data_IF_430438534508
#
_entry.id   IF_430438534508
#
_cell.length_a   1.000
_cell.length_b   1.000
_cell.length_c   1.000
_cell.angle_alpha   90.00
_cell.angle_beta   90.00
_cell.angle_gamma   90.00
#
_symmetry.space_group_name_H-M   'P 1'
#
loop_
_entity.id
_entity.type
_entity.pdbx_description
1 polymer ?
#
# COMPACT_ATOMS: atom_id res chain seq x y z
N UNK A 1 -38.03 53.70 -41.75
CA UNK A 1 -37.31 54.92 -41.01
C UNK A 1 -35.91 53.84 -40.56
N UNK A 2 -34.88 53.32 -40.95
CA UNK A 2 -33.86 54.43 -40.98
C UNK A 2 -33.01 54.32 -39.50
N UNK A 3 -31.92 54.13 -39.39
CA UNK A 3 -30.60 53.88 -38.47
C UNK A 3 -30.54 52.93 -37.26
N UNK A 4 -29.98 51.80 -38.12
CA UNK A 4 -28.04 52.12 -37.87
C UNK A 4 -27.29 53.10 -36.34
N UNK A 5 -26.57 52.52 -35.42
CA UNK A 5 -25.19 52.68 -35.57
C UNK A 5 -24.25 51.68 -34.63
N UNK A 6 -23.40 51.27 -34.83
CA UNK A 6 -22.40 50.07 -34.39
C UNK A 6 -21.81 50.18 -32.81
N UNK A 7 -20.91 50.01 -33.03
CA UNK A 7 -19.49 49.71 -31.81
C UNK A 7 -19.62 49.20 -30.76
N UNK A 8 -18.89 48.28 -29.95
CA UNK A 8 -17.22 48.26 -30.14
C UNK A 8 -16.70 46.66 -30.38
N UNK A 9 -15.40 46.60 -30.82
CA UNK A 9 -14.77 45.77 -30.97
C UNK A 9 -13.81 45.35 -29.18
N UNK A 10 -13.53 43.89 -29.67
CA UNK A 10 -12.88 43.57 -28.32
C UNK A 10 -11.90 42.38 -29.01
N UNK A 11 -10.97 42.05 -29.54
CA UNK A 11 -9.72 41.29 -29.63
C UNK A 11 -9.33 41.04 -27.99
N UNK A 12 -9.03 39.72 -27.53
CA UNK A 12 -8.41 39.49 -26.70
C UNK A 12 -7.30 38.62 -27.33
N UNK A 13 -6.25 38.61 -28.09
CA UNK A 13 -4.62 38.30 -27.93
C UNK A 13 -4.78 36.53 -27.61
N UNK A 14 -4.94 35.97 -28.51
CA UNK A 14 -4.13 34.79 -28.48
C UNK A 14 -2.56 35.03 -28.61
N UNK A 15 -1.92 34.29 -27.58
CA UNK A 15 -0.22 34.37 -27.76
C UNK A 15 -0.08 33.06 -26.80
N UNK A 16 0.43 32.07 -27.57
CA UNK A 16 0.89 30.49 -26.85
C UNK A 16 2.22 31.16 -25.63
N UNK A 17 2.17 30.39 -24.96
CA UNK A 17 3.44 29.99 -23.85
C UNK A 17 3.61 28.56 -24.10
N UNK A 18 4.26 28.03 -24.85
CA UNK A 18 5.03 26.77 -25.35
C UNK A 18 6.46 27.13 -24.82
N UNK A 19 7.45 26.71 -24.12
CA UNK A 19 9.03 26.97 -24.15
C UNK A 19 9.50 27.63 -22.55
N UNK A 20 9.54 27.19 -21.48
CA UNK A 20 10.19 27.36 -20.41
C UNK A 20 10.08 25.57 -19.32
N UNK A 21 11.02 25.05 -20.35
CA UNK A 21 11.40 24.05 -19.65
C UNK A 21 12.47 23.16 -20.45
N UNK A 22 13.91 24.23 -19.98
CA UNK A 22 15.08 24.78 -19.92
C UNK A 22 15.31 23.96 -18.93
N UNK A 23 16.20 22.50 -19.04
CA UNK A 23 17.04 21.78 -18.46
C UNK A 23 17.88 22.08 -17.69
N UNK A 24 17.31 21.84 -16.61
CA UNK A 24 18.23 22.30 -15.21
C UNK A 24 19.08 20.54 -15.06
N UNK A 25 19.91 20.37 -16.18
CA UNK A 25 21.42 19.63 -15.97
C UNK A 25 21.74 20.11 -14.21
N UNK A 26 21.57 19.05 -13.26
CA UNK A 26 22.43 18.74 -11.66
C UNK A 26 23.64 18.81 -12.26
N UNK A 27 24.86 19.95 -11.75
CA UNK A 27 26.12 19.63 -11.88
C UNK A 27 26.27 18.89 -10.88
N UNK A 28 27.64 17.69 -10.87
CA UNK A 28 27.31 17.11 -9.93
C UNK A 28 28.29 17.65 -8.88
N UNK A 29 27.89 17.51 -7.87
CA UNK A 29 28.77 17.64 -6.79
C UNK A 29 30.53 17.49 -6.65
N UNK A 30 31.36 18.20 -6.19
CA UNK A 30 32.66 18.65 -6.29
C UNK A 30 32.94 16.45 -5.41
N UNK A 31 34.16 16.04 -5.69
CA UNK A 31 34.90 15.22 -4.89
C UNK A 31 35.45 15.79 -3.64
N UNK A 32 35.19 15.16 -2.45
CA UNK A 32 35.37 15.24 -1.20
C UNK A 32 36.79 15.07 -0.98
N UNK A 33 37.61 15.52 -0.85
CA UNK A 33 38.86 15.42 -0.68
C UNK A 33 39.34 14.63 0.94
N UNK A 34 40.06 14.23 0.81
CA UNK A 34 40.43 13.46 2.61
C UNK A 34 40.35 14.08 3.33
N UNK A 35 39.28 13.88 4.73
CA UNK A 35 38.73 14.58 6.21
C UNK A 35 40.32 14.64 6.74
N UNK A 36 40.75 15.23 7.16
CA UNK A 36 41.89 15.82 7.78
C UNK A 36 41.46 15.66 9.21
N UNK A 37 41.17 14.75 10.13
CA UNK A 37 41.02 14.57 11.33
C UNK A 37 41.95 15.19 12.41
N UNK A 38 41.88 16.32 12.89
CA UNK A 38 42.72 16.94 14.04
C UNK A 38 42.27 16.73 15.55
N UNK A 39 43.23 15.61 16.30
CA UNK A 39 43.48 15.43 17.56
C UNK A 39 42.66 16.49 18.65
N UNK A 40 41.53 15.76 19.29
CA UNK A 40 41.28 16.50 20.58
C UNK A 40 42.34 16.68 21.39
N UNK A 41 42.95 17.26 22.25
CA UNK A 41 44.04 16.99 23.58
C UNK A 41 43.09 16.69 24.92
N UNK A 42 42.98 15.70 25.74
CA UNK A 42 42.70 15.72 26.43
C UNK A 42 42.28 13.88 26.97
N UNK A 43 42.42 13.03 26.05
CA UNK A 43 41.85 11.55 26.26
C UNK A 43 43.01 10.88 26.20
N UNK A 44 43.66 10.01 27.46
CA UNK A 44 45.01 9.43 27.61
C UNK A 44 44.18 8.07 27.00
N UNK A 45 45.65 7.26 26.91
CA UNK A 45 45.94 6.27 25.75
C UNK A 45 44.90 5.18 26.12
N UNK A 46 43.43 5.05 25.80
CA UNK A 46 42.98 3.76 25.67
C UNK A 46 43.62 2.90 25.55
N UNK A 47 44.00 1.45 26.69
CA UNK A 47 44.88 0.23 25.59
C UNK A 47 44.04 -0.40 25.27
N UNK A 48 43.40 -0.47 23.70
CA UNK A 48 42.75 -1.29 22.88
C UNK A 48 43.60 -1.97 22.96
N UNK A 49 43.31 -3.48 23.11
CA UNK A 49 44.22 -4.28 22.67
C UNK A 49 43.81 -4.65 21.44
N UNK A 50 44.62 -4.77 20.57
CA UNK A 50 43.61 -6.05 19.06
C UNK A 50 43.02 -6.87 19.36
N UNK A 51 41.99 -7.10 19.04
CA UNK A 51 41.45 -8.13 19.40
C UNK A 51 41.64 -8.51 18.19
N UNK A 52 42.37 -10.01 17.61
CA UNK A 52 42.36 -11.26 16.74
C UNK A 52 41.67 -11.03 15.45
N UNK A 53 41.96 -9.81 14.24
CA UNK A 53 41.27 -10.40 13.07
C UNK A 53 41.22 -11.70 12.62
N UNK A 54 40.23 -12.17 12.44
CA UNK A 54 39.61 -13.21 12.01
C UNK A 54 40.57 -13.91 10.35
N UNK A 55 41.40 -14.31 10.92
CA UNK A 55 41.93 -14.83 9.64
C UNK A 55 41.23 -14.85 8.05
N UNK A 56 41.76 -15.28 6.61
CA UNK A 56 41.36 -15.03 5.90
C UNK A 56 41.13 -17.07 5.63
N UNK A 57 40.11 -17.54 5.79
CA UNK A 57 40.24 -19.27 6.02
C UNK A 57 39.32 -19.46 6.86
N UNK A 58 37.71 -19.01 6.55
CA UNK A 58 36.76 -20.16 7.42
C UNK A 58 35.73 -19.18 6.67
N UNK A 59 35.05 -19.22 5.49
CA UNK A 59 33.60 -19.38 4.66
C UNK A 59 33.21 -20.59 5.04
N UNK A 60 32.69 -20.28 6.55
CA UNK A 60 31.37 -21.53 6.78
C UNK A 60 30.87 -22.15 5.15
N UNK A 61 31.23 -23.20 5.18
CA UNK A 61 30.93 -23.83 3.62
C UNK A 61 29.24 -23.77 3.82
N UNK A 62 28.81 -22.85 2.70
CA UNK A 62 27.32 -22.59 2.36
C UNK A 62 26.81 -24.43 2.02
N UNK A 63 26.28 -24.79 3.24
CA UNK A 63 25.77 -26.19 3.68
C UNK A 63 24.27 -26.04 2.43
N UNK A 64 25.22 -27.03 1.02
CA UNK A 64 23.99 -27.31 0.57
C UNK A 64 22.73 -28.14 1.10
N UNK A 65 21.71 -27.99 0.89
CA UNK A 65 20.57 -28.49 1.08
C UNK A 65 20.37 -28.55 2.63
N UNK A 66 19.83 -27.67 3.49
CA UNK A 66 18.82 -27.54 4.63
C UNK A 66 17.41 -27.53 3.77
N UNK A 67 16.59 -28.13 4.31
CA UNK A 67 15.52 -28.04 3.88
C UNK A 67 14.69 -26.40 3.95
N UNK A 68 14.31 -26.46 2.22
CA UNK A 68 13.30 -24.96 2.17
C UNK A 68 12.57 -24.48 3.17
N UNK A 69 12.54 -23.35 3.90
CA UNK A 69 11.69 -23.21 5.02
C UNK A 69 10.61 -22.98 3.96
N UNK A 70 9.29 -23.83 5.05
CA UNK A 70 8.45 -24.26 4.48
C UNK A 70 7.47 -22.18 4.12
N UNK A 71 7.25 -22.27 2.78
CA UNK A 71 6.64 -20.73 2.29
C UNK A 71 5.47 -20.90 3.12
N UNK A 72 5.54 -19.93 3.78
CA UNK A 72 3.80 -19.59 3.90
C UNK A 72 2.82 -19.42 2.96
N UNK A 73 1.67 -19.98 3.73
CA UNK A 73 0.48 -19.51 2.19
C UNK A 73 0.36 -18.56 1.68
N UNK A 74 0.44 -18.61 0.58
CA UNK A 74 -0.03 -17.22 -0.06
C UNK A 74 -1.30 -16.67 0.53
N UNK A 75 -1.63 -15.44 1.00
CA UNK A 75 -2.66 -14.90 1.01
C UNK A 75 -3.22 -14.55 0.09
N UNK A 76 -3.69 -14.73 -0.46
CA UNK A 76 -4.52 -14.36 -2.05
C UNK A 76 -5.80 -13.32 -1.76
N UNK A 77 -6.39 -13.06 -0.31
CA UNK A 77 -7.82 -12.44 -0.20
C UNK A 77 -6.69 -10.37 0.17
N UNK A 78 -5.45 -10.98 0.07
CA UNK A 78 -4.72 -9.48 0.14
C UNK A 78 -3.61 -8.61 -0.71
N UNK A 79 -4.16 -9.61 -1.84
CA UNK A 79 -3.43 -9.00 -3.04
C UNK A 79 -4.33 -8.22 -3.93
N UNK A 80 -3.45 -6.74 -4.42
CA UNK A 80 -4.28 -6.08 -5.16
C UNK A 80 -4.99 -6.41 -6.06
N UNK A 81 -4.08 -7.16 -7.00
CA UNK A 81 -4.66 -8.22 -8.37
C UNK A 81 -4.29 -9.41 -8.18
N UNK A 82 -5.21 -9.98 -8.51
CA UNK A 82 -5.28 -11.53 -9.00
C UNK A 82 -5.85 -12.08 -10.37
N UNK A 83 -5.27 -12.41 -11.14
CA UNK A 83 -5.38 -12.91 -12.16
C UNK A 83 -4.48 -14.62 -12.93
N UNK A 84 -5.21 -14.69 -13.82
CA UNK A 84 -4.51 -16.11 -14.62
C UNK A 84 -4.27 -16.16 -15.72
N UNK A 85 -2.85 -16.32 -16.03
CA UNK A 85 -2.46 -16.08 -16.83
C UNK A 85 -1.08 -16.89 -17.05
N UNK A 86 -0.76 -17.30 -18.82
CA UNK A 86 -0.15 -18.05 -19.45
C UNK A 86 2.16 -17.31 -18.85
N UNK A 87 2.78 -17.83 -18.03
CA UNK A 87 3.85 -17.04 -18.53
C UNK A 87 4.80 -17.89 -19.52
N UNK A 88 4.77 -16.24 -20.19
CA UNK A 88 5.88 -16.34 -20.94
C UNK A 88 7.56 -16.64 -21.37
N UNK A 89 7.82 -15.61 -20.31
CA UNK A 89 9.21 -15.36 -20.09
C UNK A 89 9.53 -15.28 -18.79
N UNK A 90 10.75 -16.01 -17.96
CA UNK A 90 11.51 -15.13 -16.76
C UNK A 90 13.18 -14.70 -17.30
N UNK A 91 13.38 -13.78 -17.26
CA UNK A 91 14.30 -13.03 -17.21
C UNK A 91 15.21 -13.07 -15.66
N UNK A 92 16.31 -13.95 -15.44
CA UNK A 92 16.51 -13.46 -14.00
C UNK A 92 17.46 -12.44 -14.07
N UNK A 93 17.25 -11.50 -12.96
CA UNK A 93 18.19 -10.54 -12.66
C UNK A 93 18.84 -10.76 -11.60
N UNK A 94 19.90 -9.17 -11.04
CA UNK A 94 20.99 -9.87 -9.75
C UNK A 94 20.55 -10.31 -8.63
N UNK A 95 21.65 -11.14 -8.39
CA UNK A 95 21.24 -11.79 -7.12
C UNK A 95 21.96 -10.73 -5.91
N UNK A 96 21.15 -10.67 -4.70
CA UNK A 96 21.23 -9.55 -3.75
C UNK A 96 22.52 -10.74 -2.99
N UNK A 97 23.30 -10.01 -2.65
CA UNK A 97 24.41 -10.85 -1.34
C UNK A 97 24.00 -10.41 -0.16
N UNK A 98 22.43 -10.96 0.40
CA UNK A 98 22.05 -10.86 1.80
C UNK A 98 22.18 -12.50 1.76
N UNK A 99 22.23 -12.49 3.27
CA UNK A 99 21.69 -13.83 3.61
C UNK A 99 20.16 -14.38 4.46
N UNK A 100 19.51 -14.63 3.96
CA UNK A 100 19.61 -15.34 2.72
C UNK A 100 19.29 -14.73 1.34
N UNK A 101 20.07 -14.85 0.30
CA UNK A 101 19.88 -14.31 -1.03
C UNK A 101 18.80 -13.92 -1.36
N UNK A 102 19.08 -12.71 -2.14
CA UNK A 102 17.79 -11.70 -2.84
C UNK A 102 17.67 -11.91 -4.27
N UNK A 103 17.22 -12.87 -4.65
CA UNK A 103 16.73 -13.40 -6.03
C UNK A 103 15.82 -12.43 -6.79
N UNK A 104 16.72 -11.97 -7.89
CA UNK A 104 15.52 -11.00 -8.69
C UNK A 104 14.87 -11.46 -9.74
N UNK A 105 14.02 -11.41 -10.39
CA UNK A 105 13.47 -11.54 -11.90
C UNK A 105 12.32 -10.51 -12.60
N UNK A 106 12.40 -10.62 -13.38
CA UNK A 106 11.21 -10.11 -14.57
C UNK A 106 10.71 -11.14 -15.36
N UNK A 107 9.34 -10.92 -15.07
CA UNK A 107 7.96 -12.00 -15.40
C UNK A 107 7.05 -11.31 -16.62
N UNK A 108 7.26 -11.83 -17.45
CA UNK A 108 6.21 -11.07 -18.59
C UNK A 108 5.04 -12.67 -18.66
N UNK A 109 3.82 -12.23 -18.69
CA UNK A 109 2.56 -12.61 -18.54
C UNK A 109 1.57 -11.80 -19.67
N UNK A 110 0.65 -13.33 -20.41
CA UNK A 110 -0.34 -13.11 -21.06
C UNK A 110 -1.76 -13.42 -20.08
N UNK A 111 -2.36 -12.16 -19.88
CA UNK A 111 -3.24 -12.37 -18.72
C UNK A 111 -4.46 -13.15 -19.83
N UNK A 112 -5.27 -14.39 -19.09
CA UNK A 112 -5.82 -15.34 -19.50
C UNK A 112 -7.38 -14.21 -19.16
N UNK A 113 -7.60 -14.53 -17.71
CA UNK A 113 -8.41 -14.46 -17.23
C UNK A 113 -8.49 -13.04 -15.71
N UNK A 114 -9.13 -12.27 -15.29
CA UNK A 114 -8.86 -11.35 -14.22
C UNK A 114 -9.68 -12.03 -13.08
N UNK A 115 -9.30 -12.49 -11.81
CA UNK A 115 -10.06 -12.32 -10.81
C UNK A 115 -10.44 -11.40 -9.46
N UNK A 116 -9.34 -10.41 -9.68
CA UNK A 116 -9.17 -8.87 -9.10
C UNK A 116 -8.17 -8.16 -9.89
N UNK A 117 -8.78 -6.97 -9.67
CA UNK A 117 -8.16 -6.05 -9.89
C UNK A 117 -8.63 -5.27 -11.24
N UNK A 118 -7.41 -4.68 -11.99
CA UNK A 118 -8.09 -3.42 -13.12
C UNK A 118 -7.51 -4.21 -14.45
N UNK A 119 -6.72 -5.41 -14.34
CA UNK A 119 -6.12 -5.88 -16.08
C UNK A 119 -7.27 -6.37 -16.81
N UNK A 120 -7.57 -6.51 -17.50
CA UNK A 120 -8.14 -7.39 -18.77
C UNK A 120 -7.35 -8.63 -19.20
N UNK A 121 -8.78 -9.58 -19.75
CA UNK A 121 -7.67 -10.46 -20.27
C UNK A 121 -6.93 -10.00 -22.01
N UNK A 122 -6.32 -10.96 -22.23
CA UNK A 122 -5.69 -10.46 -23.75
C UNK A 122 -4.09 -9.17 -23.24
N UNK A 123 -4.10 -8.57 -21.95
CA UNK A 123 -2.88 -8.11 -21.66
C UNK A 123 -1.26 -8.40 -21.62
N UNK A 124 -0.66 -7.56 -22.13
CA UNK A 124 0.41 -8.50 -21.85
C UNK A 124 1.34 -7.46 -20.40
N UNK A 125 1.92 -8.16 -19.28
CA UNK A 125 2.35 -7.74 -17.85
C UNK A 125 3.57 -8.10 -17.91
N UNK A 126 4.40 -7.07 -17.76
CA UNK A 126 5.59 -7.31 -17.16
C UNK A 126 5.53 -6.79 -15.60
N UNK A 127 5.86 -7.88 -14.55
CA UNK A 127 5.97 -7.91 -13.66
C UNK A 127 7.34 -7.90 -12.42
N UNK A 128 8.18 -7.31 -12.06
CA UNK A 128 9.23 -7.36 -11.74
C UNK A 128 8.61 -8.47 -10.02
N UNK A 129 9.31 -9.60 -9.84
CA UNK A 129 9.64 -10.48 -8.66
C UNK A 129 10.78 -10.44 -8.02
N UNK A 130 10.57 -10.51 -6.17
CA UNK A 130 12.13 -10.57 -5.67
C UNK A 130 11.33 -11.27 -4.57
N UNK A 131 12.69 -12.67 -4.11
CA UNK A 131 12.54 -12.98 -3.14
C UNK A 131 13.11 -13.52 -2.16
N UNK A 132 13.24 -13.59 -0.72
CA UNK A 132 14.77 -13.34 -0.38
C UNK A 132 14.29 -15.05 0.45
N UNK A 133 15.36 -15.86 -0.16
CA UNK A 133 15.30 -17.30 0.41
C UNK A 133 16.82 -17.94 -0.12
N UNK A 134 16.79 -19.23 0.58
CA UNK A 134 18.02 -19.75 0.44
C UNK A 134 18.38 -20.40 -0.83
N UNK A 135 17.41 -21.26 -2.17
CA UNK A 135 17.44 -21.65 -3.37
C UNK A 135 16.13 -20.69 -3.94
N UNK A 136 17.08 -20.72 -5.52
CA UNK A 136 16.28 -19.95 -5.85
C UNK A 136 14.82 -20.23 -6.59
N UNK A 137 13.87 -19.46 -7.15
CA UNK A 137 12.58 -19.92 -7.44
C UNK A 137 12.61 -20.29 -8.59
N UNK A 138 12.06 -21.09 -8.38
CA UNK A 138 10.94 -22.14 -9.56
C UNK A 138 9.84 -21.73 -10.51
N UNK A 139 9.55 -21.44 -11.55
CA UNK A 139 8.69 -21.29 -12.04
C UNK A 139 8.25 -22.01 -13.05
N UNK A 140 6.36 -22.24 -13.12
CA UNK A 140 6.09 -23.41 -14.40
C UNK A 140 6.27 -22.03 -15.70
N UNK A 141 7.22 -22.27 -16.54
CA UNK A 141 6.87 -21.56 -17.40
C UNK A 141 6.13 -22.44 -18.32
N UNK A 142 5.36 -21.40 -19.17
CA UNK A 142 4.54 -21.67 -20.36
C UNK A 142 3.39 -22.61 -20.12
N UNK A 143 3.45 -22.26 -18.55
CA UNK A 143 1.93 -23.07 -18.09
C UNK A 143 1.37 -22.02 -17.70
N UNK A 144 -0.37 -22.29 -17.44
CA UNK A 144 -1.30 -21.36 -16.60
C UNK A 144 -1.03 -21.36 -15.45
N UNK A 145 -1.09 -20.25 -14.57
CA UNK A 145 -0.52 -19.35 -13.59
C UNK A 145 -1.44 -18.78 -12.87
N UNK A 146 -1.67 -19.06 -11.76
CA UNK A 146 -2.45 -17.94 -10.84
C UNK A 146 -1.15 -17.00 -10.30
N UNK A 147 -1.34 -15.54 -10.62
CA UNK A 147 -0.80 -14.50 -10.02
C UNK A 147 -1.10 -13.64 -9.29
N UNK A 148 -0.61 -13.28 -8.08
CA UNK A 148 -0.91 -12.63 -6.85
C UNK A 148 0.14 -10.96 -7.20
N UNK A 149 -0.16 -10.00 -6.55
CA UNK A 149 0.88 -8.87 -6.90
C UNK A 149 0.25 -7.66 -6.52
N UNK A 150 1.11 -6.61 -6.65
CA UNK A 150 0.84 -5.47 -6.13
C UNK A 150 1.07 -4.16 -7.67
N UNK A 151 0.92 -3.27 -7.53
CA UNK A 151 0.92 -2.01 -8.45
C UNK A 151 1.92 -1.04 -7.67
N UNK A 152 3.03 -0.93 -7.89
CA UNK A 152 4.15 -0.22 -6.67
C UNK A 152 4.70 0.79 -7.88
N UNK A 153 4.71 1.96 -7.45
CA UNK A 153 5.44 3.13 -8.25
C UNK A 153 4.90 2.93 -10.16
N UNK A 154 3.86 2.53 -10.10
CA UNK A 154 3.33 2.85 -12.27
C UNK A 154 4.28 1.05 -12.21
N UNK A 155 4.87 0.48 -11.97
CA UNK A 155 5.12 -1.13 -12.46
C UNK A 155 4.58 -2.13 -11.40
N UNK A 156 4.17 -3.35 -12.00
CA UNK A 156 3.57 -4.27 -11.73
C UNK A 156 4.58 -5.36 -10.77
N UNK A 157 4.33 -5.89 -9.38
CA UNK A 157 5.38 -6.65 -8.55
C UNK A 157 4.50 -8.13 -8.54
N UNK A 158 4.75 -9.16 -8.94
CA UNK A 158 4.44 -10.20 -9.12
C UNK A 158 5.15 -10.78 -7.26
N UNK A 159 4.06 -11.13 -6.35
CA UNK A 159 4.58 -11.60 -4.64
C UNK A 159 4.16 -13.21 -4.97
N UNK A 160 3.23 -13.55 -5.38
CA UNK A 160 2.97 -15.27 -5.50
C UNK A 160 2.84 -15.50 -7.07
N UNK A 161 3.23 -16.34 -7.92
CA UNK A 161 3.10 -16.73 -9.11
C UNK A 161 3.31 -18.56 -8.58
N UNK A 162 1.93 -19.18 -9.10
CA UNK A 162 1.49 -20.95 -8.60
C UNK A 162 1.11 -21.40 -10.10
N UNK A 163 1.45 -22.54 -10.18
CA UNK A 163 0.51 -23.19 -11.39
C UNK A 163 -0.79 -22.86 -11.17
N UNK A 164 -1.86 -23.21 -11.86
CA UNK A 164 -3.23 -23.58 -11.42
C UNK A 164 -3.27 -24.54 -10.93
N UNK A 165 -4.14 -24.63 -10.53
CA UNK A 165 -4.81 -25.82 -9.18
C UNK A 165 -6.28 -26.08 -9.44
N UNK A 166 -7.04 -26.69 -9.69
CA UNK A 166 -8.29 -26.59 -10.52
C UNK A 166 -8.96 -26.82 -8.55
N UNK A 167 -8.14 -27.73 -7.50
CA UNK A 167 -9.12 -27.69 -6.18
C UNK A 167 -8.74 -26.14 -5.55
N UNK A 168 -7.97 -25.52 -5.91
CA UNK A 168 -7.58 -24.50 -5.12
C UNK A 168 -8.40 -23.06 -5.28
N UNK A 169 -8.85 -23.39 -7.08
CA UNK A 169 -9.05 -21.76 -7.71
C UNK A 169 -10.49 -21.10 -7.08
N UNK A 170 -11.46 -22.11 -6.87
CA UNK A 170 -12.99 -22.01 -6.12
C UNK A 170 -12.72 -21.34 -5.06
N UNK A 171 -11.52 -21.54 -4.02
CA UNK A 171 -11.32 -20.95 -2.66
C UNK A 171 -10.39 -19.44 -2.72
N UNK A 172 -10.00 -19.60 -4.16
CA UNK A 172 -8.84 -18.32 -4.34
C UNK A 172 -10.21 -16.90 -4.81
N UNK A 173 -10.82 -18.03 -5.62
CA UNK A 173 -11.69 -16.13 -6.52
C UNK A 173 -12.68 -16.32 -4.83
N UNK A 174 -13.11 -17.04 -4.24
CA UNK A 174 -14.11 -16.68 -2.85
C UNK A 174 -13.41 -15.57 -2.19
N UNK A 175 -12.24 -16.07 -1.98
CA UNK A 175 -11.19 -14.60 -1.40
C UNK A 175 -10.74 -13.50 -2.13
N UNK A 176 -11.23 -13.76 -3.50
CA UNK A 176 -11.08 -12.28 -4.12
C UNK A 176 -11.98 -11.26 -4.27
N UNK A 177 -13.20 -12.09 -4.31
CA UNK A 177 -14.57 -11.73 -4.92
C UNK A 177 -15.02 -10.55 -3.02
N UNK A 178 -14.26 -10.56 -2.06
CA UNK A 178 -14.81 -10.05 -0.80
C UNK A 178 -13.45 -8.77 -0.48
N UNK A 179 -13.87 -7.46 0.06
CA UNK A 179 -12.72 -6.91 0.42
C UNK A 179 -11.51 -7.07 0.46
N UNK A 180 -10.67 -6.26 0.68
CA UNK A 180 -9.38 -6.14 0.75
C UNK A 180 -9.35 -6.51 2.42
N UNK A 181 -8.68 -7.14 3.32
CA UNK A 181 -8.65 -7.63 4.74
C UNK A 181 -9.67 -8.71 5.38
N UNK A 182 -10.87 -8.87 4.21
CA UNK A 182 -11.89 -9.93 4.82
C UNK A 182 -10.90 -11.65 4.69
N UNK A 183 -11.39 -12.49 5.55
CA UNK A 183 -11.44 -13.46 5.67
C UNK A 183 -12.57 -14.33 5.23
N UNK A 184 -12.19 -15.35 4.87
CA UNK A 184 -13.30 -16.55 4.11
C UNK A 184 -12.28 -17.78 4.88
N UNK A 185 -12.99 -18.57 6.16
CA UNK A 185 -12.54 -19.88 6.40
C UNK A 185 -13.70 -20.71 6.77
N UNK A 186 -14.02 -21.54 7.14
CA UNK A 186 -14.56 -22.72 7.45
C UNK A 186 -15.98 -22.16 6.60
N UNK A 187 -16.48 -21.76 5.38
CA UNK A 187 -17.84 -21.37 5.57
C UNK A 187 -18.31 -19.98 5.82
N UNK A 188 -17.32 -19.28 6.96
CA UNK A 188 -17.82 -18.05 7.33
C UNK A 188 -16.46 -17.17 7.24
N UNK A 189 -17.71 -15.79 6.56
CA UNK A 189 -16.83 -14.52 6.11
C UNK A 189 -16.67 -13.67 7.20
N UNK A 190 -15.17 -13.09 7.38
CA UNK A 190 -15.22 -12.05 8.70
C UNK A 190 -14.25 -11.23 8.43
N UNK A 191 -15.09 -9.83 8.95
CA UNK A 191 -14.85 -8.33 8.28
C UNK A 191 -13.53 -7.85 9.85
N UNK A 192 -12.87 -7.14 8.92
CA UNK A 192 -11.70 -6.45 9.98
C UNK A 192 -12.42 -6.12 10.77
N UNK A 193 -13.49 -6.26 10.74
CA UNK A 193 -14.61 -4.91 12.29
C UNK A 193 -15.27 -6.08 13.26
N UNK A 194 -14.89 -7.53 12.96
CA UNK A 194 -15.35 -8.92 13.22
C UNK A 194 -15.45 -8.36 15.02
N UNK A 195 -13.95 -8.59 15.68
CA UNK A 195 -14.06 -8.43 16.96
C UNK A 195 -14.79 -7.01 18.31
N UNK A 196 -15.00 -5.67 16.98
CA UNK A 196 -15.89 -4.81 17.49
C UNK A 196 -16.79 -5.47 18.25
N UNK A 197 -17.62 -5.39 19.41
CA UNK A 197 -18.77 -5.55 19.70
C UNK A 197 -20.12 -4.82 19.08
N UNK A 198 -19.94 -4.71 17.99
CA UNK A 198 -21.07 -3.99 17.11
C UNK A 198 -21.43 -4.36 15.98
N UNK A 199 -22.88 -4.75 15.90
CA UNK A 199 -23.55 -5.31 14.86
C UNK A 199 -24.06 -4.18 13.87
N UNK A 200 -23.84 -4.28 12.80
CA UNK A 200 -24.74 -3.74 11.77
C UNK A 200 -26.02 -3.36 11.92
N UNK A 201 -26.61 -2.38 11.61
CA UNK A 201 -28.20 -1.98 11.50
C UNK A 201 -29.15 -3.12 10.68
N UNK A 202 -29.94 -3.91 11.58
CA UNK A 202 -30.22 -4.72 10.87
C UNK A 202 -31.73 -4.86 9.87
N UNK A 203 -31.81 -3.53 10.08
CA UNK A 203 -32.59 -2.79 9.10
C UNK A 203 -32.30 -2.07 7.98
N UNK A 204 -31.28 -2.04 8.13
CA UNK A 204 -30.47 -1.33 6.69
C UNK A 204 -30.20 -2.98 5.57
N UNK A 205 -30.66 -3.09 4.91
CA UNK A 205 -30.70 -3.94 3.42
C UNK A 205 -29.48 -3.28 2.59
N UNK A 206 -28.38 -4.31 2.18
CA UNK A 206 -27.81 -3.74 1.26
C UNK A 206 -27.11 -5.32 0.64
N UNK A 207 -26.93 -4.24 -1.29
CA UNK A 207 -27.06 -5.37 -2.32
C UNK A 207 -25.69 -6.17 -1.79
N UNK A 208 -25.21 -6.72 -1.06
CA UNK A 208 -24.08 -7.43 -0.88
C UNK A 208 -24.69 -8.92 -0.69
N UNK A 209 -23.79 -9.67 -1.46
CA UNK A 209 -23.50 -11.25 -1.49
C UNK A 209 -23.48 -11.97 0.14
N UNK A 210 -22.47 -11.14 0.16
CA UNK A 210 -21.42 -12.01 1.61
C UNK A 210 -21.68 -10.86 2.85
N UNK A 211 -21.74 -11.34 3.92
CA UNK A 211 -21.86 -10.73 5.57
C UNK A 211 -20.98 -11.56 6.32
N UNK A 212 -20.26 -10.45 6.81
CA UNK A 212 -19.81 -10.81 7.86
C UNK A 212 -20.72 -11.82 8.82
N UNK A 213 -20.31 -12.95 9.42
CA UNK A 213 -21.03 -13.79 10.29
C UNK A 213 -20.85 -12.99 11.84
N UNK A 214 -20.02 -12.41 12.18
CA UNK A 214 -20.14 -12.04 13.43
C UNK A 214 -20.69 -10.85 14.11
N UNK A 215 -20.60 -9.69 12.93
CA UNK A 215 -21.11 -8.23 13.21
C UNK A 215 -22.51 -8.22 12.16
N UNK A 216 -22.78 -9.22 11.04
CA UNK A 216 -23.74 -9.11 9.84
C UNK A 216 -23.26 -7.40 8.91
N UNK A 217 -22.21 -7.21 9.57
CA UNK A 217 -21.87 -6.16 8.64
C UNK A 217 -21.91 -6.80 6.61
N UNK A 218 -21.69 -5.92 6.02
CA UNK A 218 -22.01 -6.35 4.64
C UNK A 218 -20.57 -6.09 3.94
N UNK A 219 -20.04 -7.21 3.04
CA UNK A 219 -18.95 -7.13 2.02
C UNK A 219 -18.69 -5.96 1.09
N UNK A 220 -18.67 -5.11 1.35
CA UNK A 220 -18.86 -3.74 0.31
C UNK A 220 -17.65 -3.45 -0.53
N UNK A 221 -17.87 -3.06 -1.87
CA UNK A 221 -16.59 -2.72 -2.51
C UNK A 221 -16.93 -1.06 -2.57
N UNK A 222 -15.54 -0.92 -3.17
CA UNK A 222 -15.61 0.91 -3.42
C UNK A 222 -16.42 1.15 -4.95
N UNK A 223 -15.86 0.31 -6.05
CA UNK A 223 -16.26 0.23 -7.14
C UNK A 223 -15.56 0.29 -8.72
N UNK A 224 -15.89 -0.01 -9.82
CA UNK A 224 -15.00 -0.13 -10.67
C UNK A 224 -14.25 1.98 -11.04
N UNK A 225 -15.07 2.57 -10.77
CA UNK A 225 -15.08 4.06 -11.65
C UNK A 225 -14.57 4.99 -10.77
N UNK A 226 -14.20 4.48 -8.92
CA UNK A 226 -13.73 5.15 -8.00
C UNK A 226 -12.34 4.69 -7.94
N UNK A 227 -11.53 6.16 -8.32
CA UNK A 227 -9.94 5.80 -7.82
C UNK A 227 -9.91 6.44 -6.55
N UNK A 228 -9.00 5.59 -6.23
CA UNK A 228 -8.49 5.84 -4.64
C UNK A 228 -6.98 5.85 -4.42
N UNK A 229 -6.49 7.36 -3.70
CA UNK A 229 -5.22 7.52 -4.00
C UNK A 229 -4.77 7.90 -1.98
N UNK A 230 -3.43 7.63 -1.90
CA UNK A 230 -2.76 7.41 -0.82
C UNK A 230 -1.37 8.24 -0.58
N UNK A 231 -1.04 9.29 0.15
CA UNK A 231 0.10 10.53 -0.17
C UNK A 231 0.44 10.17 1.18
N UNK A 232 1.78 10.27 1.37
CA UNK A 232 2.45 10.84 2.57
C UNK A 232 2.25 12.01 3.24
N UNK A 233 1.82 12.16 3.83
CA UNK A 233 1.89 14.53 4.76
C UNK A 233 3.05 14.50 5.48
N UNK A 234 3.85 15.17 4.77
CA UNK A 234 5.23 15.37 4.50
C UNK A 234 5.05 16.20 6.55
N UNK A 235 6.53 15.69 7.41
CA UNK A 235 6.32 16.11 8.84
C UNK A 235 5.61 17.23 9.44
N UNK A 236 5.28 17.65 10.76
CA UNK A 236 4.61 18.82 11.02
C UNK A 236 6.10 19.58 11.28
N UNK A 237 7.48 19.04 11.84
CA UNK A 237 8.85 19.59 12.10
C UNK A 237 9.40 18.55 11.39
N UNK A 238 10.49 19.11 10.53
CA UNK A 238 11.63 17.96 9.23
C UNK A 238 12.66 17.63 10.92
N UNK A 239 13.11 16.65 10.81
CA UNK A 239 14.08 16.40 11.53
C UNK A 239 15.14 15.53 10.57
N UNK A 240 16.23 15.83 9.82
CA UNK A 240 16.94 15.69 9.13
C UNK A 240 17.20 14.14 9.63
N UNK A 241 17.40 13.43 8.34
CA UNK A 241 17.01 11.24 8.39
C UNK A 241 16.57 10.53 9.20
N UNK A 242 15.38 11.44 9.80
CA UNK A 242 14.79 10.88 11.21
C UNK A 242 12.98 10.89 10.59
N UNK A 243 12.76 11.61 10.31
CA UNK A 243 11.25 11.92 9.18
C UNK A 243 10.97 12.10 7.83
N UNK A 244 12.02 10.90 7.18
CA UNK A 244 11.57 11.26 5.73
C UNK A 244 10.26 11.20 5.23
N UNK A 245 10.05 10.29 5.51
CA UNK A 245 8.60 10.04 5.25
C UNK A 245 7.19 10.34 5.82
N UNK A 246 7.37 11.73 7.12
CA UNK A 246 6.35 12.50 7.62
C UNK A 246 6.18 11.59 8.93
N UNK A 247 5.31 11.96 9.44
CA UNK A 247 5.15 11.81 11.04
C UNK A 247 4.09 10.28 11.06
N UNK A 248 3.94 9.57 9.75
CA UNK A 248 3.11 8.86 9.86
C UNK A 248 1.71 8.81 9.21
N UNK A 249 1.40 9.90 8.82
CA UNK A 249 -0.04 10.21 8.55
C UNK A 249 0.49 10.52 7.34
N UNK A 250 -1.28 9.88 6.81
CA UNK A 250 -1.46 9.57 5.50
C UNK A 250 -2.81 10.28 4.70
N UNK A 251 -2.45 11.15 3.85
CA UNK A 251 -3.88 11.21 3.21
C UNK A 251 -4.36 10.29 2.12
N UNK A 252 -5.48 9.90 2.32
CA UNK A 252 -6.25 9.38 1.80
C UNK A 252 -7.50 9.70 1.06
N UNK A 253 -7.48 10.01 -0.24
CA UNK A 253 -8.32 10.38 -1.08
C UNK A 253 -9.15 9.38 -2.34
N UNK A 254 -10.21 9.79 -2.21
CA UNK A 254 -11.71 8.80 -3.21
C UNK A 254 -12.33 9.67 -4.27
N UNK A 255 -12.50 9.06 -5.29
CA UNK A 255 -12.38 10.50 -6.83
C UNK A 255 -13.19 9.81 -7.42
N UNK A 256 -14.11 10.18 -7.73
CA UNK A 256 -14.58 9.70 -8.96
C UNK A 256 -14.22 10.31 -10.35
N UNK A 257 -14.00 9.01 -11.55
CA UNK A 257 -13.42 9.44 -12.43
C UNK A 257 -14.45 9.37 -13.68
N UNK A 258 -16.05 8.98 -13.29
CA UNK A 258 -17.01 9.12 -14.26
C UNK A 258 -17.29 10.49 -14.88
N UNK A 259 -18.50 10.21 -16.17
CA UNK A 259 -18.92 11.40 -15.94
C UNK A 259 -20.51 11.22 -15.65
N UNK A 260 -20.65 10.44 -14.83
CA UNK A 260 -21.85 10.54 -13.81
C UNK A 260 -21.71 10.25 -12.57
N UNK A 261 -22.55 10.65 -11.56
CA UNK A 261 -22.93 10.55 -10.12
C UNK A 261 -21.91 8.91 -9.73
N UNK A 262 -21.62 8.93 -8.79
CA UNK A 262 -21.05 7.12 -8.22
C UNK A 262 -21.27 7.33 -6.41
N UNK A 263 -21.90 6.08 -6.94
CA UNK A 263 -21.94 5.61 -5.05
C UNK A 263 -20.93 5.25 -5.03
N UNK A 264 -19.96 5.13 -3.51
CA UNK A 264 -18.91 3.94 -3.11
C UNK A 264 -19.77 3.48 -1.79
N UNK A 265 -20.09 1.97 -2.10
CA UNK A 265 -20.58 1.28 -1.03
C UNK A 265 -19.78 1.24 -0.13
N UNK A 266 -18.30 0.90 -0.03
CA UNK A 266 -17.44 0.89 1.31
C UNK A 266 -17.19 1.81 1.67
N UNK A 267 -17.34 3.47 1.03
CA UNK A 267 -17.45 4.05 1.91
C UNK A 267 -18.66 4.61 2.87
N UNK A 268 -18.44 4.76 3.95
CA UNK A 268 -19.98 5.05 4.69
C UNK A 268 -20.31 6.61 4.84
N UNK A 269 -20.86 6.85 5.54
CA UNK A 269 -21.17 8.38 6.00
C UNK A 269 -22.88 8.33 6.76
N UNK A 270 -22.60 9.08 7.79
CA UNK A 270 -24.15 9.56 8.94
C UNK A 270 -24.32 11.27 9.03
N UNK A 271 -25.40 10.89 8.00
CA UNK A 271 -25.90 12.58 7.53
C UNK A 271 -24.70 13.40 6.40
N UNK A 272 -24.21 14.23 7.15
CA UNK A 272 -22.93 14.60 6.44
C UNK A 272 -21.53 14.36 7.14
N UNK A 273 -21.45 13.53 7.94
CA UNK A 273 -19.84 13.14 8.37
C UNK A 273 -19.38 11.80 7.28
N UNK A 274 -18.85 11.70 6.93
CA UNK A 274 -18.10 10.42 6.87
C UNK A 274 -17.36 9.62 7.18
N UNK A 275 -17.34 8.37 7.63
CA UNK A 275 -17.11 7.35 8.64
C UNK A 275 -15.91 6.32 8.24
N UNK A 276 -14.74 7.61 7.73
CA UNK A 276 -13.76 7.39 7.28
C UNK A 276 -12.67 5.83 7.98
N UNK A 277 -12.48 5.76 9.28
CA UNK A 277 -11.68 5.07 10.57
C UNK A 277 -12.90 3.91 10.63
N UNK A 278 -14.20 3.77 10.50
CA UNK A 278 -14.93 2.74 9.70
C UNK A 278 -15.28 1.82 8.40
N UNK A 279 -14.72 2.55 7.84
CA UNK A 279 -14.80 2.18 6.06
C UNK A 279 -13.36 1.29 5.74
N UNK A 280 -12.07 2.17 6.42
CA UNK A 280 -10.77 1.82 5.87
C UNK A 280 -10.30 0.39 6.82
N UNK A 281 -9.81 0.02 5.79
CA UNK A 281 -8.64 -1.34 6.25
C UNK A 281 -7.56 -1.14 6.19
N UNK A 282 -6.07 -1.52 7.18
CA UNK A 282 -4.90 -1.34 6.77
C UNK A 282 -4.25 -2.84 6.81
N UNK A 283 -4.06 -3.37 6.33
CA UNK A 283 -2.79 -4.58 6.09
C UNK A 283 -1.30 -3.89 6.81
N UNK A 284 -1.02 -4.90 8.01
CA UNK A 284 0.29 -4.62 8.60
C UNK A 284 1.26 -5.81 8.78
N UNK A 285 2.39 -6.03 8.02
CA UNK A 285 2.90 -7.29 9.01
C UNK A 285 2.12 -8.54 8.39
N UNK A 286 1.28 -8.60 7.27
CA UNK A 286 0.76 -9.80 7.23
C UNK A 286 -0.97 -10.24 7.77
N UNK A 287 -0.64 -9.00 8.91
CA UNK A 287 -2.20 -8.81 9.27
C UNK A 287 -2.92 -7.89 8.80
N UNK A 288 -4.36 -7.67 9.32
CA UNK A 288 -5.83 -7.13 8.82
C UNK A 288 -6.02 -6.57 10.14
N UNK A 289 -6.26 -4.57 10.24
CA UNK A 289 -6.46 -4.14 11.06
C UNK A 289 -7.74 -2.84 10.35
N UNK A 290 -8.87 -2.59 11.40
CA UNK A 290 -9.31 -1.60 11.07
C UNK A 290 -8.73 -0.17 11.01
N UNK A 291 -9.24 0.44 10.74
CA UNK A 291 -8.53 1.96 10.80
C UNK A 291 -8.11 2.42 12.25
N UNK A 292 -7.34 3.23 12.84
CA UNK A 292 -7.45 3.59 13.57
C UNK A 292 -8.70 4.59 14.55
N UNK A 293 -9.40 4.20 15.53
CA UNK A 293 -10.72 4.66 16.13
C UNK A 293 -11.87 4.51 15.49
N UNK A 294 -11.96 3.32 14.94
CA UNK A 294 -12.94 2.65 14.14
C UNK A 294 -13.28 2.08 15.41
N UNK A 295 -14.76 2.10 15.26
CA UNK A 295 -15.64 1.73 16.56
C UNK A 295 -17.14 1.07 15.92
N UNK A 296 -16.88 0.65 14.28
CA UNK A 296 -18.41 -0.57 13.66
C UNK A 296 -19.18 0.63 14.00
N UNK A 297 -20.47 0.74 12.47
CA UNK A 297 -21.33 1.24 12.55
C UNK A 297 -22.31 0.48 12.82
N UNK A 298 -23.53 1.22 13.63
CA UNK A 298 -24.30 0.93 14.69
C UNK A 298 -25.54 1.20 14.11
N UNK A 299 -25.63 2.84 13.94
CA UNK A 299 -26.96 3.32 12.92
C UNK A 299 -27.08 3.47 11.46
N UNK A 300 -28.31 3.06 10.98
CA UNK A 300 -28.19 3.28 9.85
C UNK A 300 -27.22 4.26 8.86
N UNK A 301 -26.75 4.05 7.88
CA UNK A 301 -25.77 4.64 7.33
C UNK A 301 -25.73 4.76 5.37
N UNK A 302 -25.29 5.59 4.98
CA UNK A 302 -25.95 5.75 3.43
C UNK A 302 -24.25 5.78 2.98
N UNK A 303 -24.08 5.25 1.71
CA UNK A 303 -22.75 4.94 0.82
C UNK A 303 -22.38 6.23 0.71
N UNK A 304 -21.05 6.96 0.31
CA UNK A 304 -20.82 8.68 -0.37
C UNK A 304 -21.15 8.50 -1.44
N UNK A 305 -22.11 9.17 -2.22
CA UNK A 305 -22.32 9.53 -3.77
C UNK A 305 -21.48 10.69 -3.89
N UNK A 306 -20.15 10.84 -4.85
CA UNK A 306 -19.73 11.44 -5.61
C UNK A 306 -20.43 12.01 -7.17
N UNK A 307 -20.11 12.88 -7.18
CA UNK A 307 -20.48 14.10 -8.32
C UNK A 307 -19.20 13.45 -9.30
N UNK A 308 -19.31 13.96 -10.73
CA UNK A 308 -18.52 13.95 -11.15
C UNK A 308 -17.29 14.65 -11.33
N UNK A 309 -16.06 13.86 -11.05
CA UNK A 309 -14.55 14.54 -11.06
C UNK A 309 -14.60 14.91 -9.30
N UNK A 310 -15.90 14.63 -8.70
CA UNK A 310 -15.57 14.91 -6.68
C UNK A 310 -14.19 14.62 -6.09
N UNK A 311 -13.66 15.11 -5.47
CA UNK A 311 -13.30 14.16 -4.78
C UNK A 311 -13.40 14.61 -2.97
N UNK A 312 -13.14 13.45 -2.21
CA UNK A 312 -12.93 14.13 -1.08
C UNK A 312 -11.94 12.84 -0.21
N UNK A 313 -11.39 13.47 1.03
CA UNK A 313 -10.61 13.36 1.52
C UNK A 313 -10.45 13.16 2.74
N UNK A 314 -9.43 12.24 3.63
CA UNK A 314 -8.88 12.18 4.81
C UNK A 314 -7.43 12.21 5.45
N UNK A 315 -7.42 12.62 6.37
CA UNK A 315 -6.11 11.99 7.09
C UNK A 315 -5.86 11.00 8.23
N UNK A 316 -5.80 9.49 7.61
CA UNK A 316 -5.32 8.57 8.74
C UNK A 316 -3.91 8.29 9.37
N UNK A 317 -3.67 7.99 10.82
CA UNK A 317 -2.27 7.56 11.20
C UNK A 317 -2.21 6.27 11.49
N UNK A 318 -1.87 5.30 10.80
CA UNK A 318 -1.37 4.11 10.84
C UNK A 318 -0.50 3.96 12.03
N UNK A 319 0.62 4.64 12.55
CA UNK A 319 1.40 4.45 13.90
C UNK A 319 0.08 4.20 15.21
N UNK A 320 -1.36 4.72 14.85
CA UNK A 320 -1.82 4.44 15.68
C UNK A 320 -2.75 3.09 16.33
N UNK A 321 -2.07 2.22 15.31
CA UNK A 321 -2.73 0.87 15.59
C UNK A 321 -1.77 -0.21 16.42
N UNK A 322 -3.23 -0.58 16.99
CA UNK A 322 -2.30 -1.42 18.21
C UNK A 322 -2.35 -2.68 17.72
N UNK A 323 -1.45 -4.05 18.25
CA UNK A 323 -1.09 -4.97 17.71
C UNK A 323 -0.15 -5.33 16.58
N UNK A 324 0.54 -4.37 15.74
CA UNK A 324 1.93 -4.38 14.79
C UNK A 324 2.88 -4.41 15.86
N UNK A 325 3.56 -5.36 15.81
CA UNK A 325 4.98 -5.58 16.45
C UNK A 325 5.83 -4.14 16.07
N UNK A 326 6.14 -2.66 16.21
CA UNK A 326 7.20 -1.73 16.79
C UNK A 326 8.41 -1.93 16.35
N UNK A 327 8.76 -1.66 15.79
CA UNK A 327 10.41 -1.80 15.74
C UNK A 327 10.96 -1.15 16.82
N UNK A 328 12.55 -1.29 17.57
CA UNK A 328 13.30 -0.59 18.63
C UNK A 328 14.22 0.22 18.13
N UNK A 329 14.12 0.30 16.65
CA UNK A 329 15.35 1.07 16.18
C UNK A 329 14.55 1.95 15.03
N UNK A 330 15.67 1.79 13.81
CA UNK A 330 15.11 2.33 12.56
C UNK A 330 14.74 0.78 11.38
N UNK A 331 13.72 1.13 10.90
CA UNK A 331 13.18 0.03 10.07
C UNK A 331 12.21 0.48 8.74
N UNK A 332 12.16 0.20 7.77
CA UNK A 332 11.03 0.55 6.91
C UNK A 332 10.29 -0.43 6.86
N UNK A 333 8.46 -0.01 7.62
CA UNK A 333 7.24 -0.67 7.76
C UNK A 333 6.78 -0.21 6.43
N UNK A 334 5.94 -1.97 5.97
CA UNK A 334 4.80 -1.40 5.10
C UNK A 334 3.08 -1.39 5.43
N UNK A 335 2.43 -0.06 4.98
CA UNK A 335 0.81 0.15 4.99
C UNK A 335 0.47 -0.62 3.92
N UNK A 336 -0.96 -1.49 3.75
CA UNK A 336 -1.30 -1.03 2.60
C UNK A 336 -2.93 -1.04 2.98
N UNK A 337 -3.04 0.64 2.74
CA UNK A 337 -4.44 0.96 3.31
C UNK A 337 -5.76 1.17 2.31
N UNK A 338 -6.36 0.27 2.64
CA UNK A 338 -7.57 -0.68 2.10
C UNK A 338 -9.05 0.15 1.93
N UNK A 339 -9.88 0.54 0.51
CA UNK A 339 -11.44 0.98 0.59
C UNK A 339 -11.72 -0.47 -0.39
N UNK A 340 -12.79 -1.26 0.42
CA UNK A 340 -13.47 -2.17 -0.76
C UNK A 340 -12.21 -3.09 -1.42
N UNK A 341 -12.05 -3.04 -2.95
CA UNK A 341 -11.02 -3.90 -3.27
C UNK A 341 -9.95 -2.87 -3.77
N UNK A 342 -10.02 -1.65 -3.69
CA UNK A 342 -9.16 -0.65 -3.72
C UNK A 342 -8.31 -0.38 -3.20
N UNK A 343 -6.47 -0.65 -3.13
CA UNK A 343 -5.58 -0.09 -2.06
C UNK A 343 -4.40 0.62 -2.80
N UNK A 344 -4.21 1.01 -1.64
CA UNK A 344 -2.39 1.66 -2.14
C UNK A 344 -1.25 1.24 -0.89
N UNK A 345 -0.36 0.58 -1.41
CA UNK A 345 0.80 0.34 -0.50
C UNK A 345 1.55 1.59 -0.35
N UNK A 346 1.93 1.82 1.00
CA UNK A 346 2.87 2.82 1.66
C UNK A 346 3.97 2.45 1.85
N UNK A 347 5.36 2.54 1.73
CA UNK A 347 6.69 2.33 3.05
C UNK A 347 6.67 3.43 3.44
N UNK A 348 7.21 3.52 5.32
CA UNK A 348 7.68 3.98 6.46
C UNK A 348 8.98 3.98 6.99
N UNK A 349 9.55 4.94 7.20
CA UNK A 349 10.89 4.33 7.22
C UNK A 349 10.10 4.50 8.79
N UNK A 350 10.28 3.95 9.90
CA UNK A 350 9.90 3.65 11.74
C UNK A 350 11.40 4.11 12.07
N UNK A 351 11.41 5.48 12.82
CA UNK A 351 12.48 5.82 13.53
C UNK A 351 11.50 5.68 15.02
N UNK A 352 12.32 4.39 16.12
CA UNK A 352 11.24 4.27 17.36
C UNK A 352 11.97 5.56 18.32
N UNK A 353 13.42 6.11 18.33
CA UNK A 353 13.49 7.65 18.89
C UNK A 353 12.36 8.66 18.50
N UNK A 354 11.73 8.72 17.93
CA UNK A 354 10.68 10.03 17.24
C UNK A 354 9.24 9.56 17.25
N UNK A 355 9.06 8.12 16.36
CA UNK A 355 7.81 7.86 16.29
C UNK A 355 7.27 7.10 17.90
N UNK A 356 8.06 6.79 18.08
CA UNK A 356 7.19 6.32 19.93
C UNK A 356 6.43 6.85 20.26
N UNK A 357 7.04 8.28 20.45
CA UNK A 357 6.94 9.44 21.00
C UNK A 357 5.46 9.79 20.86
N UNK A 358 4.83 10.01 18.94
CA UNK A 358 4.24 10.07 17.96
C UNK A 358 3.15 9.06 18.09
N UNK A 359 3.49 7.99 19.11
CA UNK A 359 2.07 6.49 18.76
C UNK A 359 1.68 7.02 20.20
N UNK A 360 2.40 7.03 21.28
CA UNK A 360 1.59 7.11 22.31
C UNK A 360 1.10 8.82 23.23
N UNK A 361 1.56 9.69 22.07
CA UNK A 361 0.37 10.71 21.73
C UNK A 361 -1.04 10.23 21.00
N UNK A 362 -0.63 9.78 20.12
CA UNK A 362 -2.16 9.13 19.47
C UNK A 362 -2.51 7.97 20.04
N UNK A 363 -2.47 7.25 21.26
CA UNK A 363 -2.76 6.09 21.94
C UNK A 363 -3.91 7.26 23.15
N UNK A 364 -3.12 8.30 23.58
CA UNK A 364 -3.85 8.99 24.63
C UNK A 364 -4.86 10.23 23.60
N UNK A 365 -5.08 9.56 22.52
CA UNK A 365 -6.26 10.80 22.01
C UNK A 365 -5.66 11.96 21.41
N UNK A 366 -4.74 12.18 21.48
CA UNK A 366 -3.81 13.57 21.55
C UNK A 366 -3.74 14.16 20.10
N UNK A 367 -3.84 14.63 19.11
CA UNK A 367 -3.53 15.16 17.61
C UNK A 367 -2.36 15.46 17.75
N UNK A 368 -1.79 15.02 16.23
CA UNK A 368 0.13 15.50 16.42
C UNK A 368 -0.24 16.72 16.23
N UNK A 369 -0.99 17.15 14.82
CA UNK A 369 -1.61 19.02 14.79
C UNK A 369 -2.26 18.97 15.06
N UNK A 370 -2.02 20.55 15.65
CA UNK A 370 -3.32 21.24 15.92
C UNK A 370 -4.47 21.39 14.62
N UNK A 371 -5.35 20.86 14.68
CA UNK A 371 -6.38 20.79 13.76
C UNK A 371 -7.10 22.36 13.39
N UNK A 372 -5.98 23.12 12.43
CA UNK A 372 -6.96 24.29 11.67
C UNK A 372 -8.01 24.06 11.27
N UNK A 373 -9.29 24.86 11.95
CA UNK A 373 -10.51 24.77 11.93
C UNK A 373 -10.84 24.91 10.31
N UNK A 374 -11.10 24.08 9.65
CA UNK A 374 -11.26 23.79 7.97
C UNK A 374 -11.32 22.83 7.47
N UNK A 375 -10.85 21.06 7.82
CA UNK A 375 -11.41 20.04 7.16
C UNK A 375 -12.52 19.43 7.55
#
# INVERSE_FOLDING_TARGET
MKKQLSILLALVLFSPLMELFAQQVREAPPARGPIKIQPVPGRGPIKIQPVPRPGPGNRLPIRPGGPAQPKAAINWAQQQIVFIGDLDTVVAGPVGRSFPPMFTHKLNFTVKEVIRGNLKPGDKIEASHVARQRVAPVFPLKSSCIVGGEKSRGSYRAVAVEKVDPQKIASIRMACVLPLGWTADGGKVLSPWSNLKVRWPGAQKEGATHFCATTGRPALMAGAAVSFTVEKVPPQKEIKWTNPDGDGEYKVTVSNTSSKPVAVPALRKLGKRILWDDSLVILCQGKTYSAPAAKGIMDPSTPVVLAPGQKVSSVINPLALEGPSWPRGGYRISFQICLGEKSSSQSFYYMARHHDKIRDLLKAGKPIRQTSAGD
#
